data_IF_774038985855
#
_entry.id   IF_774038985855
#
_cell.length_a   1.000
_cell.length_b   1.000
_cell.length_c   1.000
_cell.angle_alpha   90.00
_cell.angle_beta   90.00
_cell.angle_gamma   90.00
#
_symmetry.space_group_name_H-M   'P 1'
#
loop_
_entity.id
_entity.type
_entity.pdbx_description
1 polymer ?
#
# COMPACT_ATOMS: atom_id res chain seq x y z
N UNK A 1 12.25 13.03 27.58
CA UNK A 1 12.87 11.64 26.57
C UNK A 1 14.10 11.17 27.53
N UNK A 2 13.58 10.04 27.93
CA UNK A 2 15.03 9.44 28.91
C UNK A 2 15.45 8.01 27.40
N UNK A 3 16.34 8.62 26.74
CA UNK A 3 17.21 7.73 26.24
C UNK A 3 18.20 6.20 27.22
N UNK A 4 17.25 5.05 27.01
CA UNK A 4 17.92 4.32 27.64
C UNK A 4 19.54 3.60 27.20
N UNK A 5 20.47 4.02 27.76
CA UNK A 5 21.87 3.68 27.52
C UNK A 5 22.47 2.46 28.63
N UNK A 6 22.35 1.48 27.40
CA UNK A 6 22.44 0.41 27.74
C UNK A 6 24.10 0.52 28.20
N UNK A 7 24.42 -0.01 29.47
CA UNK A 7 25.81 -0.61 30.03
C UNK A 7 26.14 -1.60 29.29
N UNK A 8 26.86 -1.68 28.24
CA UNK A 8 27.30 -2.55 27.64
C UNK A 8 28.77 -3.47 27.98
N UNK A 9 29.63 -2.95 29.15
CA UNK A 9 30.74 -3.79 29.47
C UNK A 9 30.71 -4.40 30.51
N UNK A 10 29.81 -4.79 31.43
CA UNK A 10 29.56 -4.89 32.57
C UNK A 10 28.84 -6.38 33.14
N UNK A 11 28.39 -6.94 31.85
CA UNK A 11 27.75 -7.91 31.39
C UNK A 11 28.59 -8.84 30.83
N UNK A 12 29.72 -8.80 30.72
CA UNK A 12 30.47 -10.20 29.81
C UNK A 12 30.78 -11.45 31.01
N UNK A 13 30.72 -11.04 32.12
CA UNK A 13 30.89 -12.38 33.45
C UNK A 13 29.87 -13.42 33.63
N UNK A 14 28.98 -12.74 33.64
CA UNK A 14 27.60 -13.81 33.81
C UNK A 14 27.67 -15.20 33.06
N UNK A 15 28.32 -15.01 32.17
CA UNK A 15 28.70 -16.25 30.99
C UNK A 15 28.75 -17.89 32.25
N UNK A 16 29.18 -17.72 33.30
CA UNK A 16 29.41 -18.73 34.29
C UNK A 16 27.98 -19.01 34.89
N UNK A 17 26.93 -18.31 34.50
CA UNK A 17 25.48 -18.49 35.25
C UNK A 17 24.35 -18.49 34.19
N UNK A 18 25.04 -18.98 32.82
CA UNK A 18 24.28 -20.05 32.05
C UNK A 18 24.30 -21.02 32.38
N UNK A 19 22.85 -21.93 31.96
CA UNK A 19 22.51 -23.23 32.18
C UNK A 19 23.39 -23.97 31.27
N UNK A 20 23.97 -25.56 32.02
CA UNK A 20 24.90 -26.08 31.21
C UNK A 20 24.67 -26.02 29.34
N UNK A 21 25.50 -26.27 28.66
CA UNK A 21 24.78 -26.37 27.51
C UNK A 21 24.37 -27.60 26.80
N UNK A 22 23.37 -27.64 26.06
CA UNK A 22 22.78 -28.91 25.31
C UNK A 22 22.98 -30.32 25.42
N UNK A 23 22.32 -30.89 26.66
CA UNK A 23 23.06 -32.37 27.18
C UNK A 23 23.11 -32.72 28.39
N UNK A 24 23.34 -31.87 29.35
CA UNK A 24 23.02 -32.24 30.98
C UNK A 24 21.59 -32.33 31.64
N UNK A 25 21.81 -32.96 32.27
CA UNK A 25 20.58 -34.10 32.96
C UNK A 25 19.54 -32.84 33.40
N UNK A 26 20.42 -31.82 33.69
CA UNK A 26 20.02 -31.17 34.74
C UNK A 26 19.37 -29.57 34.24
N UNK A 27 19.92 -29.34 32.93
CA UNK A 27 18.99 -28.16 31.61
C UNK A 27 17.97 -27.98 31.58
N UNK A 28 17.25 -28.81 31.84
CA UNK A 28 15.74 -28.73 31.36
C UNK A 28 14.96 -29.12 32.79
N UNK A 29 15.10 -28.91 33.90
CA UNK A 29 14.18 -29.29 34.72
C UNK A 29 13.14 -27.36 35.14
N UNK A 30 13.23 -27.01 33.63
CA UNK A 30 11.96 -25.93 33.43
C UNK A 30 10.53 -26.83 33.61
N UNK A 31 9.99 -26.21 34.44
CA UNK A 31 8.31 -26.63 34.20
C UNK A 31 7.80 -27.11 33.06
N UNK A 32 6.96 -28.18 32.97
CA UNK A 32 6.26 -28.35 31.68
C UNK A 32 5.95 -27.35 30.49
N UNK A 33 5.25 -26.22 30.96
CA UNK A 33 4.82 -25.27 30.42
C UNK A 33 5.90 -24.03 29.73
N UNK A 34 7.10 -24.13 30.40
CA UNK A 34 8.34 -23.00 30.15
C UNK A 34 9.14 -24.29 29.48
N UNK A 35 9.45 -25.24 29.40
CA UNK A 35 10.12 -26.12 28.64
C UNK A 35 10.68 -26.24 27.37
N UNK A 36 9.49 -26.25 26.52
CA UNK A 36 9.05 -26.69 25.39
C UNK A 36 9.56 -25.63 24.37
N UNK A 37 10.67 -24.94 24.30
CA UNK A 37 11.09 -24.54 22.76
C UNK A 37 11.14 -24.81 21.68
N UNK A 38 10.13 -24.95 20.55
CA UNK A 38 10.64 -25.24 19.22
C UNK A 38 11.59 -25.49 18.41
N UNK A 39 12.37 -26.05 17.86
CA UNK A 39 13.57 -25.72 16.78
C UNK A 39 12.96 -24.84 15.80
N UNK A 40 13.79 -24.12 15.74
CA UNK A 40 13.14 -22.88 14.42
C UNK A 40 13.44 -23.19 13.13
N UNK A 41 12.55 -23.82 12.32
CA UNK A 41 12.84 -24.11 11.17
C UNK A 41 12.45 -22.89 10.05
N UNK A 42 14.48 -23.11 9.33
CA UNK A 42 14.64 -22.02 8.42
C UNK A 42 13.54 -21.77 7.43
N UNK A 43 13.16 -20.54 6.71
CA UNK A 43 12.21 -20.39 5.31
C UNK A 43 12.66 -21.14 3.91
N UNK A 44 13.62 -21.68 4.18
CA UNK A 44 13.93 -22.74 2.89
C UNK A 44 13.41 -24.12 3.16
N UNK A 45 13.48 -24.28 4.70
CA UNK A 45 12.67 -25.63 4.81
C UNK A 45 11.35 -25.75 5.17
N UNK A 46 11.15 -24.22 5.15
CA UNK A 46 9.63 -24.18 5.62
C UNK A 46 8.85 -25.14 4.21
N UNK A 47 7.37 -25.57 4.13
CA UNK A 47 6.66 -25.92 2.76
C UNK A 47 5.99 -25.07 2.30
N UNK A 48 6.30 -24.35 1.04
CA UNK A 48 5.73 -23.46 0.71
C UNK A 48 4.31 -23.86 0.05
N UNK A 49 3.96 -25.23 -0.31
CA UNK A 49 3.00 -25.02 -0.90
C UNK A 49 2.10 -26.42 0.28
N UNK A 50 1.46 -26.35 0.67
CA UNK A 50 0.43 -27.19 1.81
C UNK A 50 -0.92 -27.88 1.25
N UNK A 51 -0.75 -29.33 1.18
CA UNK A 51 -1.61 -30.15 0.27
C UNK A 51 -2.86 -30.85 1.37
N UNK A 52 -2.94 -29.72 2.44
CA UNK A 52 -3.33 -30.36 3.81
C UNK A 52 -3.76 -29.01 4.08
N UNK A 53 -4.90 -28.69 4.31
CA UNK A 53 -5.58 -27.41 4.97
C UNK A 53 -6.22 -27.26 6.37
N UNK A 54 -7.22 -26.61 6.84
CA UNK A 54 -7.95 -26.79 8.26
C UNK A 54 -9.11 -27.00 8.09
N UNK A 55 -9.93 -27.73 8.00
CA UNK A 55 -11.30 -28.84 7.70
C UNK A 55 -10.58 -29.99 7.05
N UNK A 56 -9.96 -29.98 6.98
CA UNK A 56 -9.23 -31.67 6.11
C UNK A 56 -9.20 -33.08 7.09
N UNK A 57 -10.06 -33.83 7.26
CA UNK A 57 -9.67 -35.34 7.99
C UNK A 57 -8.33 -35.47 7.26
N UNK A 58 -7.83 -36.09 8.37
CA UNK A 58 -6.56 -37.14 8.28
C UNK A 58 -5.92 -37.61 9.38
N UNK A 59 -5.12 -38.73 8.94
CA UNK A 59 -4.91 -39.60 9.99
C UNK A 59 -3.16 -39.94 10.37
N UNK A 60 -2.51 -40.21 11.44
CA UNK A 60 -1.15 -40.19 11.61
C UNK A 60 -0.44 -41.53 10.54
N UNK A 61 0.54 -41.11 10.39
CA UNK A 61 1.59 -42.46 9.91
C UNK A 61 1.80 -43.14 11.14
N UNK A 62 2.48 -42.21 11.99
CA UNK A 62 3.56 -42.44 13.30
C UNK A 62 2.66 -42.06 14.28
N UNK A 63 3.00 -43.03 15.49
CA UNK A 63 2.92 -42.71 16.88
C UNK A 63 1.11 -43.65 17.30
N UNK A 64 1.31 -43.60 18.69
CA UNK A 64 0.43 -44.42 19.49
C UNK A 64 -0.77 -43.36 19.93
N UNK A 65 -2.13 -43.85 19.75
CA UNK A 65 -2.98 -42.43 20.97
C UNK A 65 -4.01 -43.50 21.37
N UNK A 66 -4.78 -43.39 21.92
CA UNK A 66 -5.64 -44.19 22.62
C UNK A 66 -5.12 -45.01 23.81
N UNK A 67 -4.43 -45.00 24.45
CA UNK A 67 -3.64 -45.48 25.58
C UNK A 67 -4.12 -45.34 27.03
N UNK A 68 -4.95 -44.37 27.33
CA UNK A 68 -5.17 -43.81 28.31
C UNK A 68 -7.08 -43.77 28.23
N UNK A 69 -7.51 -44.80 27.30
CA UNK A 69 -8.76 -44.82 27.07
C UNK A 69 -9.27 -46.16 26.84
N UNK A 70 -8.05 -47.21 27.66
CA UNK A 70 -8.33 -48.74 28.19
C UNK A 70 -8.67 -49.61 26.34
N UNK A 71 -8.79 -49.00 25.42
CA UNK A 71 -8.41 -49.37 23.97
C UNK A 71 -6.75 -50.35 24.27
N UNK A 72 -6.58 -51.41 25.15
CA UNK A 72 -5.88 -52.18 25.66
C UNK A 72 -5.34 -53.26 24.42
N UNK A 73 -5.96 -53.01 23.00
CA UNK A 73 -5.51 -53.97 22.07
C UNK A 73 -3.80 -53.81 22.12
N UNK A 74 -3.01 -54.86 21.43
CA UNK A 74 -1.71 -55.14 21.09
C UNK A 74 -1.18 -54.65 19.92
N UNK A 75 -2.80 -54.06 18.97
CA UNK A 75 -2.63 -52.82 17.85
C UNK A 75 -2.38 -51.64 17.95
N UNK A 76 -1.38 -51.09 17.15
CA UNK A 76 -1.20 -49.83 17.33
C UNK A 76 -1.94 -48.54 16.80
N UNK A 77 -3.09 -48.38 17.48
CA UNK A 77 -3.97 -47.63 17.17
C UNK A 77 -3.67 -46.09 16.37
N UNK A 78 -3.78 -45.64 15.31
CA UNK A 78 -2.76 -44.85 14.50
C UNK A 78 -4.24 -43.32 15.06
N UNK A 79 -3.58 -42.39 15.50
CA UNK A 79 -4.91 -41.59 15.95
C UNK A 79 -5.13 -40.72 14.77
N UNK A 80 -6.49 -40.17 14.28
CA UNK A 80 -7.01 -39.80 13.80
C UNK A 80 -8.29 -38.42 14.00
N UNK A 81 -7.89 -37.23 13.24
CA UNK A 81 -8.70 -36.15 13.46
C UNK A 81 -8.58 -34.81 12.30
N UNK A 82 -9.24 -33.90 12.68
CA UNK A 82 -9.69 -32.90 11.74
C UNK A 82 -8.74 -31.87 12.30
N UNK A 83 -8.46 -31.60 10.69
CA UNK A 83 -7.18 -30.37 10.63
C UNK A 83 -7.78 -28.94 11.50
N UNK A 84 -7.25 -28.00 12.52
CA UNK A 84 -7.96 -26.95 13.27
C UNK A 84 -7.25 -25.45 12.80
N UNK A 85 -5.66 -25.47 12.83
CA UNK A 85 -5.25 -25.15 12.78
C UNK A 85 -3.35 -25.73 11.66
N UNK A 86 -2.53 -24.23 11.29
CA UNK A 86 -1.44 -24.88 10.69
C UNK A 86 -0.68 -23.82 11.00
N UNK A 87 0.87 -24.29 11.38
CA UNK A 87 1.51 -23.23 11.53
C UNK A 87 2.94 -23.50 10.55
N UNK A 88 3.08 -22.87 9.00
CA UNK A 88 3.67 -22.70 8.12
C UNK A 88 5.27 -22.41 9.11
N UNK A 89 5.50 -21.61 9.93
CA UNK A 89 6.58 -21.66 10.18
C UNK A 89 7.47 -23.06 11.02
N UNK A 90 6.76 -23.80 11.68
CA UNK A 90 7.43 -24.78 12.46
C UNK A 90 6.74 -26.30 11.36
N UNK A 91 6.38 -26.06 10.12
CA UNK A 91 5.45 -27.50 9.53
C UNK A 91 4.88 -28.11 10.68
N UNK A 92 4.06 -27.38 11.13
CA UNK A 92 3.23 -28.35 12.46
C UNK A 92 1.60 -28.03 12.19
N UNK A 93 1.20 -29.48 12.55
CA UNK A 93 -0.52 -29.02 12.22
C UNK A 93 -1.04 -29.37 13.76
N UNK A 94 -2.09 -29.04 13.70
CA UNK A 94 -2.82 -28.74 15.24
C UNK A 94 -4.39 -30.16 14.56
N UNK A 95 -4.46 -30.90 15.45
CA UNK A 95 -5.95 -31.77 15.14
C UNK A 95 -6.77 -31.65 16.92
N UNK A 96 -7.72 -31.40 15.86
CA UNK A 96 -9.22 -32.10 16.51
C UNK A 96 -9.24 -33.04 16.74
N UNK A 97 -10.02 -33.81 17.67
CA UNK A 97 -10.95 -35.11 17.60
C UNK A 97 -12.25 -34.98 16.33
N UNK A 98 -12.74 -36.20 15.76
CA UNK A 98 -13.54 -36.18 14.68
C UNK A 98 -14.88 -35.67 15.31
N UNK A 99 -15.29 -36.49 16.25
CA UNK A 99 -16.48 -36.40 17.13
C UNK A 99 -16.07 -36.96 18.59
N UNK A 100 -17.15 -36.74 19.60
CA UNK A 100 -16.87 -36.72 21.10
C UNK A 100 -16.57 -38.48 21.29
N UNK A 101 -17.22 -39.48 20.63
CA UNK A 101 -16.63 -40.65 20.74
C UNK A 101 -15.76 -41.03 20.27
N UNK A 102 -14.86 -40.30 19.20
CA UNK A 102 -13.50 -41.08 18.54
C UNK A 102 -12.48 -39.84 18.64
N UNK A 103 -11.90 -39.88 20.17
CA UNK A 103 -10.93 -39.01 21.11
C UNK A 103 -9.58 -39.50 20.30
N UNK A 104 -9.35 -39.92 19.03
CA UNK A 104 -8.06 -40.41 18.45
C UNK A 104 -6.72 -38.99 18.07
N UNK A 105 -7.26 -38.18 18.53
CA UNK A 105 -6.18 -36.81 17.80
C UNK A 105 -5.14 -36.64 19.15
N UNK A 106 -3.92 -36.68 18.62
CA UNK A 106 -3.13 -36.75 19.93
C UNK A 106 -3.19 -35.14 20.99
N UNK A 107 -3.19 -35.89 21.90
CA UNK A 107 -3.39 -34.71 23.04
C UNK A 107 -2.18 -35.33 23.93
N UNK A 108 -1.57 -33.82 24.51
CA UNK A 108 -0.46 -33.99 25.53
C UNK A 108 -1.11 -33.33 27.09
N UNK A 109 -0.91 -33.88 28.10
CA UNK A 109 -1.14 -33.64 29.20
C UNK A 109 -0.17 -32.73 30.10
N UNK A 110 -0.70 -31.21 30.23
CA UNK A 110 0.03 -30.09 30.90
C UNK A 110 -0.45 -29.67 32.29
N UNK A 111 0.23 -29.32 32.82
CA UNK A 111 -0.15 -28.98 34.32
C UNK A 111 0.02 -27.42 34.01
N UNK A 112 -1.53 -26.76 34.47
CA UNK A 112 -1.70 -25.36 34.34
C UNK A 112 -1.57 -25.17 35.61
N UNK A 113 -1.08 -23.51 36.04
CA UNK A 113 -1.23 -23.29 36.71
C UNK A 113 -2.73 -22.86 37.74
N UNK A 114 -2.97 -23.40 38.53
CA UNK A 114 -4.62 -23.90 39.03
C UNK A 114 -5.06 -22.04 38.70
N UNK A 115 -6.49 -21.98 38.24
CA UNK A 115 -7.12 -20.94 38.15
C UNK A 115 -8.49 -21.47 38.86
N UNK A 116 -9.12 -20.04 39.25
CA UNK A 116 -10.37 -19.96 39.64
C UNK A 116 -11.17 -21.09 38.43
N UNK A 117 -12.15 -21.66 38.98
CA UNK A 117 -13.49 -22.06 38.00
C UNK A 117 -13.75 -20.90 37.48
N UNK A 118 -14.58 -20.28 38.18
CA UNK A 118 -15.00 -18.59 38.10
C UNK A 118 -14.40 -17.54 38.88
N UNK A 119 -13.72 -16.74 37.62
CA UNK A 119 -13.02 -15.50 38.73
C UNK A 119 -13.98 -14.67 39.05
N UNK A 120 -15.27 -14.62 39.09
CA UNK A 120 -15.90 -13.57 39.63
C UNK A 120 -16.23 -14.50 41.12
N UNK A 121 -16.60 -15.55 41.54
CA UNK A 121 -16.70 -16.67 42.29
C UNK A 121 -15.85 -17.24 43.00
N UNK A 122 -14.94 -16.92 43.54
CA UNK A 122 -13.66 -17.70 44.44
C UNK A 122 -13.62 -18.61 45.34
N UNK A 123 -15.39 -18.98 46.08
CA UNK A 123 -15.52 -19.90 46.51
C UNK A 123 -16.10 -21.16 46.00
N UNK A 124 -16.18 -21.22 44.22
CA UNK A 124 -16.20 -22.63 43.38
C UNK A 124 -14.62 -23.17 43.35
N UNK A 125 -14.19 -22.57 44.33
CA UNK A 125 -12.55 -23.03 44.65
C UNK A 125 -11.44 -23.28 42.98
N UNK A 126 -10.17 -24.00 42.79
CA UNK A 126 -9.41 -24.01 41.79
C UNK A 126 -10.06 -24.66 40.74
N UNK A 127 -9.64 -25.09 39.60
CA UNK A 127 -10.08 -25.84 38.79
C UNK A 127 -8.96 -26.89 38.56
N UNK A 128 -9.13 -27.80 37.82
CA UNK A 128 -8.03 -29.25 37.72
C UNK A 128 -6.72 -28.58 37.49
N UNK A 129 -5.73 -29.09 37.50
CA UNK A 129 -4.36 -28.46 37.95
C UNK A 129 -3.71 -29.19 36.03
N UNK A 130 -4.37 -29.96 36.05
CA UNK A 130 -3.91 -30.44 34.38
C UNK A 130 -5.40 -30.30 33.63
N UNK A 131 -4.78 -30.24 32.67
CA UNK A 131 -5.90 -30.28 31.27
C UNK A 131 -4.98 -30.82 30.15
N UNK A 132 -5.58 -31.35 29.04
CA UNK A 132 -5.38 -32.17 28.01
C UNK A 132 -5.48 -30.89 27.31
N UNK A 133 -4.01 -30.76 26.10
CA UNK A 133 -3.72 -29.96 25.46
C UNK A 133 -3.59 -30.69 23.96
N UNK A 134 -4.06 -30.05 22.72
CA UNK A 134 -3.61 -30.64 21.81
C UNK A 134 -2.22 -30.41 20.99
N UNK A 135 -1.44 -31.87 20.68
CA UNK A 135 -0.63 -32.12 20.82
C UNK A 135 0.23 -31.49 19.36
N UNK A 136 0.96 -30.68 19.10
CA UNK A 136 1.49 -30.46 17.41
C UNK A 136 2.17 -31.60 16.79
N UNK A 137 1.58 -31.96 15.55
CA UNK A 137 1.85 -33.10 14.89
C UNK A 137 3.04 -32.49 13.29
N UNK A 138 4.05 -32.90 13.41
CA UNK A 138 4.43 -32.99 11.87
C UNK A 138 4.15 -33.05 10.78
N UNK A 139 3.91 -32.14 9.43
CA UNK A 139 2.96 -32.51 8.35
C UNK A 139 3.81 -33.60 7.74
N UNK A 140 4.52 -34.22 8.13
CA UNK A 140 4.95 -35.80 7.09
C UNK A 140 4.56 -36.85 7.95
N UNK A 141 4.13 -36.55 9.01
CA UNK A 141 3.40 -37.80 9.77
C UNK A 141 2.09 -37.90 9.83
N UNK A 142 1.27 -36.87 8.63
CA UNK A 142 -0.10 -36.75 8.23
C UNK A 142 -0.19 -37.60 7.16
N UNK A 143 -1.72 -38.70 7.21
CA UNK A 143 -2.20 -39.10 5.90
C UNK A 143 -3.10 -38.25 5.30
N UNK A 144 -3.73 -37.86 4.41
CA UNK A 144 -5.37 -37.21 4.07
C UNK A 144 -6.50 -38.23 3.87
N UNK A 145 -7.33 -38.28 4.37
CA UNK A 145 -8.32 -39.14 4.01
C UNK A 145 -9.49 -38.51 2.95
N UNK A 146 -9.42 -39.08 1.94
CA UNK A 146 -10.44 -38.71 0.72
C UNK A 146 -11.85 -38.60 1.36
N UNK A 147 -12.57 -37.55 1.13
CA UNK A 147 -14.29 -37.03 1.13
C UNK A 147 -14.47 -38.22 0.74
N UNK A 148 -15.60 -38.86 1.12
CA UNK A 148 -16.88 -39.58 0.88
C UNK A 148 -16.30 -41.08 0.72
N UNK A 149 -14.94 -41.68 0.80
CA UNK A 149 -14.43 -42.89 0.99
C UNK A 149 -13.73 -43.28 2.50
N UNK A 150 -13.85 -44.25 2.99
CA UNK A 150 -12.76 -44.72 3.74
C UNK A 150 -11.05 -44.78 3.72
N UNK A 151 -10.89 -44.39 2.39
CA UNK A 151 -9.46 -45.01 2.11
C UNK A 151 -8.52 -43.18 2.51
N UNK A 152 -7.09 -43.64 2.63
CA UNK A 152 -6.39 -42.47 2.90
C UNK A 152 -5.10 -42.74 1.58
N UNK A 153 -4.48 -41.09 1.34
CA UNK A 153 -3.62 -40.90 0.96
C UNK A 153 -2.63 -41.37 1.16
N UNK A 154 -1.95 -42.33 0.31
CA UNK A 154 -0.23 -42.83 0.55
C UNK A 154 0.59 -41.63 0.06
N UNK A 155 0.32 -40.76 -0.88
CA UNK A 155 1.26 -39.91 -1.50
C UNK A 155 0.25 -38.67 -2.01
N UNK A 156 0.49 -37.05 -1.63
CA UNK A 156 -0.23 -36.45 -2.35
C UNK A 156 0.89 -35.60 -3.36
N UNK A 157 0.29 -35.38 -4.78
CA UNK A 157 0.66 -34.61 -5.49
C UNK A 157 -0.70 -33.30 -6.26
N UNK A 158 0.09 -32.40 -6.43
CA UNK A 158 -0.19 -31.21 -6.71
C UNK A 158 -0.56 -30.75 -7.84
N UNK A 159 -1.51 -30.12 -8.58
CA UNK A 159 -0.89 -29.41 -10.17
C UNK A 159 -0.66 -28.18 -10.23
N UNK A 160 0.04 -27.63 -11.53
CA UNK A 160 0.55 -26.05 -11.53
C UNK A 160 -0.38 -25.36 -11.26
N UNK A 161 0.36 -24.32 -10.10
CA UNK A 161 -0.18 -23.42 -9.22
C UNK A 161 -0.54 -22.10 -10.28
N UNK A 162 -1.96 -21.67 -10.06
CA UNK A 162 -2.61 -20.54 -11.38
C UNK A 162 -2.88 -19.27 -9.83
N UNK A 163 -2.61 -17.82 -10.33
CA UNK A 163 -2.68 -17.27 -9.74
C UNK A 163 -4.52 -16.70 -10.09
N UNK A 164 -5.46 -16.58 -9.09
CA UNK A 164 -7.00 -16.27 -9.03
C UNK A 164 -6.90 -14.95 -8.63
N UNK A 165 -6.71 -14.14 -9.97
CA UNK A 165 -7.61 -12.34 -9.58
C UNK A 165 -8.21 -12.52 -8.56
N UNK A 166 -9.57 -12.88 -8.80
CA UNK A 166 -10.44 -12.56 -7.74
C UNK A 166 -10.60 -13.15 -6.58
N UNK A 167 -10.00 -13.83 -5.81
CA UNK A 167 -9.33 -14.73 -4.86
C UNK A 167 -8.48 -13.79 -4.12
N UNK A 168 -7.38 -13.47 -5.13
CA UNK A 168 -6.44 -12.62 -4.82
C UNK A 168 -5.23 -13.66 -4.16
N UNK A 169 -5.43 -14.67 -4.48
CA UNK A 169 -4.34 -15.75 -4.19
C UNK A 169 -4.02 -16.93 -5.33
N UNK A 170 -2.84 -17.30 -4.98
CA UNK A 170 -2.49 -18.88 -5.59
C UNK A 170 -3.87 -20.17 -5.29
N UNK A 171 -4.13 -20.47 -6.23
CA UNK A 171 -4.61 -22.00 -6.49
C UNK A 171 -3.97 -22.85 -6.83
N UNK A 172 -3.75 -24.08 -6.25
CA UNK A 172 -4.13 -25.64 -7.18
C UNK A 172 -4.17 -26.71 -7.02
N UNK A 173 -4.71 -27.44 -7.23
CA UNK A 173 -5.85 -28.92 -7.78
C UNK A 173 -4.26 -29.69 -6.53
N UNK A 174 -5.16 -30.61 -5.97
CA UNK A 174 -4.27 -31.82 -4.74
C UNK A 174 -4.96 -32.49 -5.49
N UNK A 175 -3.64 -33.91 -6.05
CA UNK A 175 -4.06 -34.97 -6.05
C UNK A 175 -3.56 -36.12 -5.16
N UNK A 176 -4.53 -37.22 -4.69
CA UNK A 176 -4.45 -38.27 -4.10
C UNK A 176 -3.70 -39.60 -4.83
N UNK A 177 -2.80 -39.91 -4.32
CA UNK A 177 -2.18 -41.58 -4.55
C UNK A 177 -2.84 -42.54 -3.46
N UNK A 178 -3.93 -43.10 -4.15
CA UNK A 178 -4.57 -44.02 -3.09
C UNK A 178 -4.18 -45.89 -3.93
N UNK A 179 -4.29 -46.96 -3.13
CA UNK A 179 -3.81 -48.30 -3.40
C UNK A 179 -5.36 -48.37 -4.26
N UNK A 180 -5.22 -48.80 -5.46
CA UNK A 180 -6.33 -49.47 -6.19
C UNK A 180 -6.83 -50.46 -5.45
N UNK A 181 -8.77 -50.10 -5.05
CA UNK A 181 -8.87 -51.45 -5.05
C UNK A 181 -8.50 -53.01 -5.97
N UNK A 182 -8.80 -54.12 -5.39
CA UNK A 182 -8.44 -55.35 -6.15
C UNK A 182 -8.95 -55.75 -7.58
N UNK A 183 -10.59 -55.39 -7.69
CA UNK A 183 -10.98 -55.07 -8.48
C UNK A 183 -10.69 -54.53 -10.09
N UNK A 184 -10.11 -52.64 -9.23
CA UNK A 184 -9.43 -52.35 -10.47
C UNK A 184 -8.28 -52.56 -10.65
N UNK A 185 -7.37 -53.27 -9.88
CA UNK A 185 -6.14 -53.54 -9.90
C UNK A 185 -6.35 -54.54 -11.40
N UNK A 186 -7.00 -55.53 -11.58
CA UNK A 186 -7.28 -56.30 -12.21
C UNK A 186 -8.03 -55.68 -13.75
N UNK A 187 -8.50 -55.02 -13.47
CA UNK A 187 -9.29 -54.05 -15.11
C UNK A 187 -7.82 -53.31 -15.93
N UNK A 188 -6.86 -52.24 -14.62
CA UNK A 188 -6.06 -51.51 -15.23
C UNK A 188 -5.05 -52.21 -14.81
N UNK A 189 -5.09 -52.80 -14.37
CA UNK A 189 -3.28 -53.71 -14.28
C UNK A 189 -2.69 -52.28 -12.97
N UNK A 190 -2.68 -51.56 -12.69
CA UNK A 190 -2.05 -50.43 -12.15
C UNK A 190 -2.68 -50.32 -10.22
N UNK A 191 -1.15 -50.73 -9.51
CA UNK A 191 -1.24 -51.01 -8.05
C UNK A 191 -1.95 -49.46 -7.70
N UNK A 192 -1.85 -48.21 -7.44
CA UNK A 192 -1.65 -47.07 -7.34
C UNK A 192 -3.12 -45.62 -8.43
N UNK A 193 -4.25 -45.57 -7.96
CA UNK A 193 -4.88 -44.67 -8.56
C UNK A 193 -4.63 -43.59 -8.10
N UNK A 194 -4.99 -42.05 -9.21
CA UNK A 194 -4.50 -40.88 -8.91
C UNK A 194 -6.02 -40.25 -8.75
N UNK A 195 -6.50 -39.69 -7.91
CA UNK A 195 -8.04 -39.01 -7.48
C UNK A 195 -7.47 -37.58 -7.29
N UNK A 196 -8.69 -36.92 -7.72
CA UNK A 196 -8.62 -35.11 -7.25
C UNK A 196 -9.27 -35.27 -5.96
N UNK A 197 -8.48 -34.64 -4.83
CA UNK A 197 -9.37 -34.50 -3.91
C UNK A 197 -9.63 -32.73 -3.83
N UNK A 198 -10.91 -31.94 -3.23
CA UNK A 198 -11.15 -31.25 -3.33
C UNK A 198 -10.84 -30.40 -2.10
N UNK A 199 -10.73 -29.02 -1.98
CA UNK A 199 -10.37 -28.41 -1.04
C UNK A 199 -11.57 -28.79 0.16
N UNK A 200 -11.34 -28.69 1.14
CA UNK A 200 -12.45 -28.44 2.52
C UNK A 200 -13.39 -26.85 2.18
N UNK A 201 -14.64 -27.19 2.36
CA UNK A 201 -15.71 -25.76 2.32
C UNK A 201 -15.48 -25.42 3.77
N UNK A 202 -14.38 -23.94 4.31
CA UNK A 202 -14.22 -23.71 5.60
C UNK A 202 -15.55 -22.49 5.17
N UNK A 203 -16.15 -22.45 6.10
CA UNK A 203 -16.89 -20.76 6.73
C UNK A 203 -16.00 -19.87 6.28
N UNK A 204 -16.82 -19.00 5.95
CA UNK A 204 -16.07 -17.45 5.20
C UNK A 204 -15.50 -16.41 6.25
N UNK A 205 -14.04 -16.47 6.47
CA UNK A 205 -13.66 -15.87 7.73
C UNK A 205 -14.72 -14.01 7.15
N UNK A 206 -14.88 -13.76 8.64
CA UNK A 206 -15.44 -12.72 8.28
C UNK A 206 -14.27 -11.64 8.53
N UNK A 207 -14.39 -10.68 7.67
CA UNK A 207 -13.10 -9.64 7.53
C UNK A 207 -13.83 -8.60 8.24
N UNK A 208 -12.76 -7.99 9.03
CA UNK A 208 -13.01 -6.99 10.42
C UNK A 208 -12.37 -5.85 9.37
N UNK A 209 -13.54 -5.03 9.27
CA UNK A 209 -12.74 -3.90 8.67
C UNK A 209 -12.18 -2.65 9.16
N UNK A 210 -11.32 -2.49 9.52
CA UNK A 210 -10.11 -1.64 10.36
C UNK A 210 -10.58 -0.26 9.83
N UNK A 211 -10.24 0.61 10.84
CA UNK A 211 -10.44 1.89 10.34
C UNK A 211 -8.76 2.58 9.19
N UNK A 212 -8.34 2.04 9.25
CA UNK A 212 -7.14 1.80 7.82
C UNK A 212 -7.75 1.29 6.60
N UNK A 213 -8.82 0.42 6.69
CA UNK A 213 -9.11 -0.03 5.16
C UNK A 213 -10.16 1.38 4.76
N UNK A 214 -10.31 1.83 3.65
CA UNK A 214 -10.59 2.15 2.75
C UNK A 214 -11.02 1.85 1.98
N UNK A 215 -12.83 2.17 1.77
CA UNK A 215 -14.02 1.55 1.52
C UNK A 215 -13.76 1.55 -0.55
N UNK A 216 -14.09 0.37 -0.88
CA UNK A 216 -13.67 0.03 -2.08
C UNK A 216 -14.51 1.14 -3.09
N UNK A 217 -15.14 1.97 -3.56
CA UNK A 217 -16.08 3.07 -3.65
C UNK A 217 -15.24 4.17 -3.99
N UNK A 218 -14.50 4.76 -2.37
CA UNK A 218 -13.11 5.35 -2.51
C UNK A 218 -12.04 5.16 -3.68
N UNK A 219 -11.35 3.87 -3.36
CA UNK A 219 -10.42 3.40 -4.06
C UNK A 219 -10.59 3.43 -5.72
N UNK A 220 -11.94 2.93 -6.02
CA UNK A 220 -12.33 2.99 -7.27
C UNK A 220 -12.33 4.24 -7.77
N UNK A 221 -12.79 4.87 -7.28
CA UNK A 221 -13.25 6.36 -7.53
C UNK A 221 -11.73 7.58 -7.68
N UNK A 222 -11.39 7.10 -6.99
CA UNK A 222 -9.49 7.83 -7.12
C UNK A 222 -8.88 7.24 -8.41
N UNK A 223 -9.19 6.50 -9.06
CA UNK A 223 -8.17 6.10 -9.94
C UNK A 223 -8.87 6.39 -11.88
N UNK A 224 -7.85 7.66 -12.14
CA UNK A 224 -7.34 7.49 -13.57
C UNK A 224 -7.18 8.89 -13.91
N UNK A 225 -6.55 9.50 -14.05
CA UNK A 225 -6.56 11.22 -14.31
C UNK A 225 -5.18 10.70 -15.71
N UNK A 226 -6.06 10.16 -16.84
CA UNK A 226 -5.08 9.88 -18.55
C UNK A 226 -4.22 11.71 -18.38
N UNK A 227 -2.85 11.59 -18.12
CA UNK A 227 -1.48 12.20 -18.13
C UNK A 227 -1.67 13.64 -18.30
N UNK A 228 -2.36 14.25 -17.33
CA UNK A 228 -1.96 15.96 -17.29
C UNK A 228 -0.13 16.18 -16.98
N UNK A 229 0.30 16.82 -17.87
CA UNK A 229 1.54 16.83 -17.61
C UNK A 229 1.75 17.82 -16.30
N UNK A 230 0.74 18.54 -15.44
CA UNK A 230 1.04 18.93 -14.44
C UNK A 230 1.43 18.31 -12.77
N UNK A 231 1.98 18.13 -11.87
CA UNK A 231 2.65 17.43 -11.00
C UNK A 231 1.41 16.76 -9.90
N UNK A 232 1.40 15.49 -9.48
CA UNK A 232 0.34 15.18 -9.17
C UNK A 232 0.63 15.37 -7.59
N UNK A 233 1.61 15.39 -6.71
CA UNK A 233 1.92 16.59 -5.34
C UNK A 233 0.96 18.08 -5.33
N UNK A 234 1.12 18.47 -6.49
CA UNK A 234 0.47 19.81 -6.31
C UNK A 234 -0.66 19.77 -6.99
N UNK A 235 -1.74 19.46 -6.20
CA UNK A 235 -3.29 19.20 -7.13
C UNK A 235 -3.82 20.81 -6.83
N UNK A 236 -4.05 21.48 -7.97
CA UNK A 236 -4.43 22.74 -8.21
C UNK A 236 -5.57 23.02 -6.93
N UNK A 237 -5.73 24.34 -6.25
CA UNK A 237 -6.46 24.41 -5.78
C UNK A 237 -7.95 24.07 -6.22
N UNK A 238 -8.95 23.13 -5.84
CA UNK A 238 -10.22 23.05 -6.16
C UNK A 238 -10.95 23.86 -7.05
N UNK A 239 -10.78 24.49 -8.33
CA UNK A 239 -11.57 25.50 -9.19
C UNK A 239 -12.96 25.79 -8.67
N UNK A 240 -12.87 26.91 -7.67
CA UNK A 240 -14.29 27.39 -7.54
C UNK A 240 -15.28 26.92 -8.80
N UNK A 241 -16.21 25.85 -8.42
CA UNK A 241 -17.90 25.36 -9.56
C UNK A 241 -17.70 26.92 -10.03
N UNK A 242 -18.20 27.88 -9.42
CA UNK A 242 -19.08 29.05 -9.43
C UNK A 242 -18.02 30.42 -9.25
N UNK A 243 -18.21 31.67 -9.92
CA UNK A 243 -17.33 32.44 -9.50
C UNK A 243 -18.94 33.88 -9.09
N UNK A 244 -18.51 34.45 -8.07
CA UNK A 244 -19.08 35.49 -7.53
C UNK A 244 -19.99 36.34 -8.44
N UNK A 245 -19.56 36.78 -10.00
CA UNK A 245 -20.19 37.26 -11.40
C UNK A 245 -21.12 36.12 -11.61
N UNK A 246 -20.79 34.70 -11.99
CA UNK A 246 -21.62 34.32 -12.56
C UNK A 246 -22.82 33.51 -11.30
N UNK A 247 -22.78 33.91 -10.02
CA UNK A 247 -23.49 33.63 -8.87
C UNK A 247 -24.57 34.77 -9.26
N UNK A 248 -24.10 35.88 -9.24
CA UNK A 248 -24.93 37.17 -9.38
C UNK A 248 -25.91 36.95 -10.75
N UNK A 249 -25.23 36.62 -11.81
CA UNK A 249 -25.93 36.75 -13.51
C UNK A 249 -27.17 35.60 -12.78
N UNK A 250 -26.82 34.47 -12.37
CA UNK A 250 -27.64 32.93 -12.16
C UNK A 250 -28.90 33.74 -11.03
N UNK A 251 -28.52 34.67 -10.05
CA UNK A 251 -29.81 35.11 -9.33
C UNK A 251 -30.45 35.86 -10.25
N UNK A 252 -30.26 36.92 -11.05
CA UNK A 252 -30.84 37.55 -11.82
C UNK A 252 -31.52 36.97 -12.42
N UNK A 253 -30.79 36.08 -13.43
CA UNK A 253 -31.94 34.89 -14.13
C UNK A 253 -33.17 34.45 -13.64
N UNK A 254 -32.43 34.46 -12.55
CA UNK A 254 -33.75 33.07 -11.65
C UNK A 254 -35.04 34.19 -11.38
N UNK A 255 -34.40 35.60 -10.80
CA UNK A 255 -35.81 36.76 -10.20
C UNK A 255 -36.41 36.73 -11.42
N UNK A 256 -35.82 36.84 -12.62
CA UNK A 256 -36.44 37.24 -14.17
C UNK A 256 -37.46 36.22 -14.20
N UNK A 257 -36.78 35.07 -14.11
CA UNK A 257 -37.85 33.51 -14.92
C UNK A 257 -38.85 33.91 -13.31
N UNK A 258 -38.79 34.46 -12.12
CA UNK A 258 -39.77 33.81 -10.88
C UNK A 258 -40.94 35.32 -11.44
N UNK A 259 -40.40 36.28 -11.92
CA UNK A 259 -41.31 37.52 -12.35
C UNK A 259 -42.01 37.26 -13.80
N UNK A 260 -41.12 36.24 -14.66
CA UNK A 260 -41.95 35.85 -16.03
C UNK A 260 -43.09 34.88 -15.46
N UNK A 261 -42.30 33.73 -14.52
CA UNK A 261 -43.39 32.75 -14.28
C UNK A 261 -44.88 33.13 -13.17
N UNK A 262 -44.73 34.10 -12.37
CA UNK A 262 -45.64 35.06 -11.96
C UNK A 262 -46.78 35.61 -12.60
N UNK A 263 -46.05 36.53 -14.03
CA UNK A 263 -47.33 37.23 -14.90
C UNK A 263 -47.94 35.87 -15.70
N UNK A 264 -47.33 34.97 -15.88
CA UNK A 264 -47.90 34.13 -16.55
C UNK A 264 -49.23 33.14 -15.43
N UNK A 265 -48.70 32.80 -14.50
CA UNK A 265 -49.85 32.83 -13.05
C UNK A 265 -50.96 33.90 -13.42
N UNK A 266 -50.65 35.25 -13.37
CA UNK A 266 -51.98 35.89 -13.45
C UNK A 266 -52.56 36.07 -14.36
N UNK A 267 -52.18 35.90 -15.76
CA UNK A 267 -52.93 35.57 -16.62
C UNK A 267 -53.69 34.11 -17.09
N UNK A 268 -53.23 33.56 -16.43
CA UNK A 268 -53.95 31.93 -16.77
C UNK A 268 -54.69 32.22 -15.64
N UNK A 269 -55.85 33.26 -14.72
CA UNK A 269 -57.04 33.38 -14.06
C UNK A 269 -56.39 32.80 -12.90
N UNK A 270 -57.39 32.70 -11.85
CA UNK A 270 -58.21 32.39 -10.55
C UNK A 270 -57.75 30.50 -10.52
N UNK A 271 -58.75 29.97 -11.25
CA UNK A 271 -58.63 28.51 -11.52
C UNK A 271 -57.58 27.82 -11.43
N UNK A 272 -56.14 27.79 -12.41
CA UNK A 272 -55.20 27.22 -12.22
C UNK A 272 -54.39 27.24 -10.61
N UNK A 273 -54.62 25.73 -10.08
CA UNK A 273 -53.56 25.56 -8.68
C UNK A 273 -52.21 25.88 -8.93
N UNK A 274 -51.82 25.33 -8.53
CA UNK A 274 -50.44 26.01 -7.40
C UNK A 274 -49.44 25.29 -8.72
N UNK A 275 -49.82 23.86 -8.41
CA UNK A 275 -49.22 22.29 -8.84
C UNK A 275 -49.97 22.07 -10.22
N UNK A 276 -50.22 22.93 -11.03
CA UNK A 276 -51.10 22.71 -12.66
C UNK A 276 -49.89 22.43 -13.65
N UNK A 277 -48.55 22.11 -13.02
CA UNK A 277 -47.95 21.44 -13.90
C UNK A 277 -47.79 19.99 -13.90
N UNK A 278 -48.69 19.31 -13.34
CA UNK A 278 -49.64 18.16 -13.04
C UNK A 278 -49.88 17.86 -14.46
N UNK A 279 -49.74 16.82 -15.16
CA UNK A 279 -50.06 16.28 -16.20
C UNK A 279 -51.69 15.96 -16.31
N UNK A 280 -52.59 16.53 -16.85
CA UNK A 280 -53.66 15.83 -17.69
C UNK A 280 -53.64 15.09 -18.78
N UNK A 281 -53.90 13.84 -19.31
CA UNK A 281 -53.72 12.89 -20.09
C UNK A 281 -54.25 13.83 -21.67
N UNK A 282 -53.28 14.32 -22.48
CA UNK A 282 -53.89 14.71 -23.39
C UNK A 282 -52.58 16.25 -23.80
N UNK A 283 -51.87 17.10 -22.81
CA UNK A 283 -51.08 18.26 -23.32
C UNK A 283 -49.87 17.77 -23.13
N UNK A 284 -48.91 18.34 -24.31
CA UNK A 284 -47.38 17.78 -24.40
C UNK A 284 -46.81 18.93 -23.25
N UNK A 285 -46.00 17.70 -22.66
CA UNK A 285 -45.37 17.88 -21.63
C UNK A 285 -44.26 19.10 -22.05
N UNK A 286 -44.54 20.70 -21.92
CA UNK A 286 -43.72 21.67 -21.80
C UNK A 286 -42.43 20.93 -20.56
N UNK A 287 -41.79 21.09 -20.98
CA UNK A 287 -40.43 20.48 -20.49
C UNK A 287 -39.99 21.34 -19.40
N UNK A 288 -40.24 21.59 -18.42
CA UNK A 288 -40.05 22.91 -16.78
C UNK A 288 -38.06 22.60 -17.63
N UNK A 289 -37.77 23.65 -18.08
CA UNK A 289 -36.38 24.08 -18.31
C UNK A 289 -35.77 24.10 -16.44
N UNK A 290 -34.83 23.76 -16.11
CA UNK A 290 -34.40 23.92 -14.61
C UNK A 290 -33.78 24.98 -14.15
N UNK A 291 -33.99 25.71 -13.36
CA UNK A 291 -33.51 27.07 -12.97
C UNK A 291 -32.26 27.01 -13.32
N UNK A 292 -31.97 28.34 -13.78
CA UNK A 292 -30.33 28.53 -14.31
C UNK A 292 -29.62 28.58 -12.99
N UNK A 293 -28.26 27.68 -13.42
CA UNK A 293 -27.53 27.52 -12.32
C UNK A 293 -26.09 28.48 -12.73
N UNK A 294 -25.36 28.89 -11.96
CA UNK A 294 -23.98 29.53 -12.13
C UNK A 294 -23.28 28.69 -12.77
N UNK A 295 -22.49 29.51 -13.81
CA UNK A 295 -21.65 28.92 -14.62
C UNK A 295 -19.99 28.90 -14.42
N UNK A 296 -19.46 27.45 -14.66
CA UNK A 296 -18.07 28.01 -14.43
C UNK A 296 -17.58 29.55 -14.34
N UNK A 297 -16.62 29.53 -13.90
CA UNK A 297 -15.71 31.13 -14.07
C UNK A 297 -14.58 31.28 -15.57
N UNK A 298 -15.47 32.11 -16.46
CA UNK A 298 -14.92 32.10 -17.32
C UNK A 298 -13.44 33.01 -17.12
N UNK A 299 -12.14 32.39 -18.13
CA UNK A 299 -10.78 32.58 -18.55
C UNK A 299 -10.45 33.80 -17.68
N UNK A 300 -11.12 35.13 -18.31
CA UNK A 300 -11.00 36.26 -17.33
C UNK A 300 -11.39 36.82 -16.16
N UNK A 301 -12.62 36.01 -15.90
CA UNK A 301 -12.82 35.99 -14.18
C UNK A 301 -12.10 35.00 -13.73
N UNK A 302 -11.22 34.24 -14.25
CA UNK A 302 -10.47 33.41 -13.20
C UNK A 302 -9.16 34.39 -13.15
N UNK A 303 -8.51 35.19 -13.80
CA UNK A 303 -7.86 36.24 -14.09
C UNK A 303 -7.81 37.67 -13.29
N UNK A 304 -9.08 37.80 -12.99
CA UNK A 304 -9.41 38.79 -12.57
C UNK A 304 -9.64 38.38 -10.84
N UNK A 305 -10.20 37.27 -10.10
CA UNK A 305 -10.10 36.67 -9.37
C UNK A 305 -9.32 36.04 -8.92
N UNK A 306 -8.05 35.72 -9.33
CA UNK A 306 -6.68 36.27 -9.26
C UNK A 306 -5.79 37.35 -8.74
N UNK A 307 -6.14 38.33 -9.38
CA UNK A 307 -5.90 39.62 -9.25
C UNK A 307 -6.09 40.07 -7.89
N UNK A 308 -7.45 40.13 -7.82
CA UNK A 308 -8.60 40.45 -6.67
C UNK A 308 -8.01 40.11 -5.19
N UNK A 309 -7.68 38.39 -5.96
CA UNK A 309 -6.81 37.65 -4.51
C UNK A 309 -5.59 38.34 -3.70
N UNK A 310 -5.13 38.64 -5.08
CA UNK A 310 -3.51 39.11 -5.07
C UNK A 310 -3.56 40.50 -4.65
N UNK A 311 -4.39 41.41 -4.80
CA UNK A 311 -4.39 42.65 -4.07
C UNK A 311 -5.26 42.63 -3.17
N UNK A 312 -5.73 41.75 -2.40
CA UNK A 312 -6.42 41.72 -0.84
C UNK A 312 -5.46 41.38 -0.10
N UNK A 313 -4.50 39.97 -0.11
CA UNK A 313 -3.83 39.83 0.38
C UNK A 313 -2.28 40.50 0.43
N UNK A 314 -1.96 41.39 -0.59
CA UNK A 314 -1.34 42.68 -0.52
C UNK A 314 -1.41 44.05 0.34
N UNK A 315 -2.71 44.10 0.45
CA UNK A 315 -3.28 45.01 1.29
C UNK A 315 -3.58 44.21 2.53
N UNK A 316 -3.70 43.69 2.96
CA UNK A 316 -4.13 42.96 4.17
C UNK A 316 -3.20 43.20 5.42
N UNK A 317 -4.00 43.28 6.46
CA UNK A 317 -3.53 43.67 8.03
C UNK A 317 -2.42 43.03 8.51
N UNK A 318 -2.62 41.90 7.97
CA UNK A 318 -1.36 41.05 8.20
C UNK A 318 -0.10 41.46 7.37
N UNK A 319 0.12 41.33 6.54
CA UNK A 319 0.74 41.71 5.66
C UNK A 319 1.39 42.99 5.48
N UNK A 320 0.89 43.79 5.75
CA UNK A 320 1.20 45.52 6.47
C UNK A 320 1.67 45.16 8.13
N UNK A 321 1.82 44.40 8.77
CA UNK A 321 2.21 44.22 10.37
C UNK A 321 3.88 43.40 10.16
N UNK A 322 3.81 42.53 9.24
CA UNK A 322 4.60 41.84 8.62
C UNK A 322 5.68 42.73 7.98
N UNK A 323 5.39 43.72 7.52
CA UNK A 323 6.56 44.61 6.68
C UNK A 323 6.81 45.37 7.63
N UNK A 324 5.93 45.90 8.83
CA UNK A 324 6.29 46.78 9.85
C UNK A 324 7.33 46.15 10.64
N UNK A 325 8.04 44.92 10.68
CA UNK A 325 8.35 44.25 11.45
C UNK A 325 10.01 43.85 10.71
N UNK A 326 9.94 44.05 9.68
CA UNK A 326 11.28 44.47 8.76
C UNK A 326 10.96 42.89 7.96
N UNK A 327 9.73 42.09 7.75
CA UNK A 327 9.47 41.03 6.72
C UNK A 327 9.25 41.14 5.47
N UNK A 328 9.99 40.36 4.83
CA UNK A 328 9.79 40.77 2.84
C UNK A 328 8.60 40.01 2.35
N UNK A 329 7.40 40.31 2.04
CA UNK A 329 6.69 39.97 1.54
C UNK A 329 6.78 39.44 -0.06
N UNK A 330 6.10 38.20 -0.73
CA UNK A 330 6.74 37.69 -1.70
C UNK A 330 5.31 37.38 -2.49
N UNK A 331 4.67 37.85 -4.03
CA UNK A 331 3.65 37.70 -4.62
C UNK A 331 4.16 36.16 -5.94
N UNK A 332 3.28 35.53 -6.51
CA UNK A 332 4.19 34.96 -7.14
C UNK A 332 4.03 36.09 -8.77
N UNK A 333 3.09 36.89 -8.85
CA UNK A 333 3.29 37.43 -9.97
C UNK A 333 4.82 38.32 -9.89
N UNK A 334 5.58 39.06 -8.93
CA UNK A 334 6.53 39.19 -8.88
C UNK A 334 8.09 38.75 -9.37
N UNK A 335 7.78 37.21 -9.24
CA UNK A 335 8.64 36.50 -10.49
C UNK A 335 8.18 37.08 -12.03
N UNK A 336 6.98 37.71 -12.33
CA UNK A 336 6.98 37.88 -13.82
C UNK A 336 7.26 39.27 -14.44
N UNK A 337 7.38 40.31 -12.80
CA UNK A 337 7.42 41.49 -13.38
C UNK A 337 8.95 41.63 -13.07
N UNK A 338 9.45 40.44 -12.48
CA UNK A 338 10.99 40.38 -12.38
C UNK A 338 12.22 39.91 -13.47
N UNK A 339 11.74 39.14 -13.55
CA UNK A 339 11.98 37.95 -14.64
C UNK A 339 12.72 38.65 -16.25
N UNK A 340 13.45 37.94 -17.17
CA UNK A 340 14.15 38.97 -18.14
C UNK A 340 12.79 38.22 -18.83
N UNK A 341 12.91 38.97 -20.09
CA UNK A 341 11.68 38.94 -21.31
C UNK A 341 12.08 37.53 -22.16
N UNK A 342 13.04 36.88 -21.71
CA UNK A 342 13.54 35.73 -22.36
C UNK A 342 13.42 34.50 -21.48
N UNK A 343 12.77 34.91 -20.78
CA UNK A 343 12.28 33.68 -19.62
C UNK A 343 12.96 33.45 -18.05
N UNK A 344 12.07 33.61 -17.18
CA UNK A 344 12.95 32.86 -16.08
C UNK A 344 13.69 32.06 -15.72
N UNK A 345 14.48 31.32 -16.74
CA UNK A 345 15.56 30.16 -16.65
C UNK A 345 16.84 30.90 -17.64
N UNK A 346 16.77 31.97 -18.37
CA UNK A 346 17.79 32.54 -18.45
C UNK A 346 18.81 33.34 -17.51
N UNK A 347 17.96 33.46 -16.87
CA UNK A 347 19.01 34.20 -15.59
C UNK A 347 19.10 35.92 -16.25
N UNK A 348 18.39 36.77 -15.65
CA UNK A 348 18.24 37.89 -15.65
C UNK A 348 20.40 38.37 -15.38
N UNK A 349 20.53 39.15 -15.89
CA UNK A 349 22.05 40.13 -15.37
C UNK A 349 21.69 40.55 -14.33
N UNK A 350 21.48 40.58 -13.60
CA UNK A 350 20.86 41.45 -12.33
C UNK A 350 21.63 42.32 -11.88
N UNK A 351 23.12 42.37 -12.41
CA UNK A 351 23.71 43.33 -12.15
C UNK A 351 24.00 44.82 -12.66
N UNK A 352 22.68 44.94 -13.06
CA UNK A 352 22.28 46.02 -13.98
C UNK A 352 21.12 47.27 -12.73
N UNK A 353 21.29 46.09 -11.84
CA UNK A 353 19.80 46.76 -10.61
C UNK A 353 20.73 47.33 -9.87
N UNK A 354 20.38 48.51 -9.14
CA UNK A 354 20.62 49.30 -8.48
C UNK A 354 20.82 48.57 -7.22
N UNK A 355 22.35 49.15 -6.37
CA UNK A 355 21.94 48.35 -4.94
C UNK A 355 20.68 48.37 -3.54
N UNK A 356 20.69 49.84 -4.08
CA UNK A 356 19.59 49.72 -2.94
C UNK A 356 18.32 50.72 -3.93
N UNK A 357 17.11 50.74 -3.80
CA UNK A 357 15.89 51.20 -3.86
C UNK A 357 15.45 51.88 -2.36
N UNK A 358 15.56 53.73 -2.55
CA UNK A 358 14.81 54.16 -1.37
C UNK A 358 13.24 54.34 -1.34
N UNK A 359 12.70 54.12 -2.28
CA UNK A 359 11.45 54.13 -2.38
C UNK A 359 10.81 52.97 -3.02
N UNK A 360 11.25 51.91 -3.73
CA UNK A 360 11.03 50.40 -3.91
C UNK A 360 11.62 49.30 -3.58
N UNK A 361 11.21 48.73 -4.22
CA UNK A 361 11.74 46.90 -4.21
C UNK A 361 10.72 46.17 -3.36
N UNK A 362 11.00 45.18 -2.59
CA UNK A 362 10.10 44.28 -1.88
C UNK A 362 9.58 45.09 -0.82
N UNK A 363 9.69 45.65 -0.01
CA UNK A 363 9.56 46.81 0.80
C UNK A 363 8.57 47.49 0.76
N UNK A 364 8.58 48.21 -0.75
CA UNK A 364 7.66 49.05 -0.96
C UNK A 364 6.07 48.85 -1.11
N UNK A 365 5.07 50.07 -1.03
CA UNK A 365 3.67 49.74 -1.08
C UNK A 365 3.25 49.45 -2.17
N UNK A 366 2.48 47.99 -2.51
CA UNK A 366 2.25 47.36 -3.65
C UNK A 366 1.10 48.39 -4.07
N UNK A 367 0.83 48.46 -5.09
CA UNK A 367 -0.49 48.92 -5.60
C UNK A 367 -1.53 48.20 -5.35
N UNK A 368 -3.01 48.76 -4.73
CA UNK A 368 -4.22 48.46 -4.01
C UNK A 368 -4.98 47.62 -5.37
N UNK A 369 -4.38 48.21 -6.44
CA UNK A 369 -5.16 47.78 -7.69
C UNK A 369 -5.12 46.19 -8.19
N UNK A 370 -3.84 45.91 -8.17
CA UNK A 370 -3.15 44.67 -9.10
C UNK A 370 -1.94 43.93 -7.89
N UNK A 371 -1.97 44.54 -7.07
CA UNK A 371 -0.76 43.72 -6.24
C UNK A 371 0.32 43.58 -6.20
N UNK A 372 1.08 44.19 -7.83
CA UNK A 372 2.16 44.63 -8.40
C UNK A 372 3.13 45.45 -7.45
N UNK A 373 4.72 45.31 -7.71
CA UNK A 373 5.30 46.35 -7.23
C UNK A 373 5.47 47.69 -8.29
N UNK A 374 5.78 48.56 -7.71
CA UNK A 374 5.06 50.40 -7.81
C UNK A 374 6.42 51.07 -8.19
N UNK A 375 7.67 50.65 -7.81
CA UNK A 375 8.47 50.93 -7.96
C UNK A 375 9.91 49.96 -8.02
N UNK A 376 10.58 49.87 -9.23
CA UNK A 376 11.19 48.87 -9.63
C UNK A 376 12.10 48.07 -8.31
N UNK A 377 12.66 46.62 -8.68
CA UNK A 377 13.17 45.71 -7.83
C UNK A 377 14.96 46.40 -7.63
N UNK A 378 15.82 46.00 -6.52
CA UNK A 378 16.99 46.49 -5.90
C UNK A 378 17.88 44.96 -6.50
N UNK A 379 18.90 45.28 -6.57
CA UNK A 379 20.20 43.89 -6.46
C UNK A 379 19.59 43.47 -4.78
N UNK A 380 19.85 43.88 -4.26
CA UNK A 380 19.54 43.61 -2.42
C UNK A 380 18.33 42.77 -2.47
N UNK A 381 17.13 43.04 -3.40
CA UNK A 381 16.08 42.71 -2.90
C UNK A 381 16.08 41.16 -3.68
N UNK A 382 16.13 41.18 -4.77
CA UNK A 382 16.60 40.39 -5.61
C UNK A 382 17.72 39.06 -4.86
N UNK A 383 18.24 39.41 -4.04
CA UNK A 383 19.46 38.26 -3.75
C UNK A 383 18.63 37.76 -1.99
N UNK A 384 17.49 38.40 -1.86
CA UNK A 384 16.21 38.19 -0.68
C UNK A 384 15.81 37.45 -1.33
N UNK A 385 14.87 36.75 -2.48
CA UNK A 385 14.01 36.29 -3.38
C UNK A 385 13.99 34.56 -2.55
N UNK A 386 13.27 34.43 -2.34
CA UNK A 386 13.21 32.91 -2.43
C UNK A 386 14.24 31.91 -3.27
N UNK A 387 14.97 31.04 -3.58
CA UNK A 387 16.15 30.31 -3.74
C UNK A 387 15.71 30.34 -5.28
N UNK A 388 14.63 29.87 -5.90
CA UNK A 388 14.43 29.23 -7.02
C UNK A 388 14.88 29.98 -8.24
N UNK A 389 15.12 31.49 -7.99
CA UNK A 389 15.87 32.54 -9.24
C UNK A 389 17.27 31.94 -9.12
N UNK A 390 17.61 31.90 -7.92
CA UNK A 390 19.03 31.92 -7.72
C UNK A 390 20.38 30.85 -7.54
N UNK A 391 18.96 29.24 -7.97
CA UNK A 391 19.94 28.15 -8.35
C UNK A 391 19.96 27.48 -9.25
N UNK A 392 20.25 28.15 -10.48
CA UNK A 392 20.85 28.12 -11.84
C UNK A 392 21.66 26.91 -11.88
N UNK A 393 22.15 26.87 -11.18
CA UNK A 393 23.87 25.72 -10.86
C UNK A 393 23.58 24.99 -10.12
N UNK A 394 22.59 25.07 -9.07
CA UNK A 394 22.04 23.82 -8.43
C UNK A 394 20.93 22.85 -8.05
N UNK A 395 20.16 23.28 -9.12
CA UNK A 395 19.04 22.77 -9.92
C UNK A 395 19.57 21.55 -11.40
N UNK A 396 20.42 22.60 -12.17
CA UNK A 396 21.19 21.49 -13.09
C UNK A 396 22.17 20.82 -12.31
N UNK A 397 21.53 19.34 -12.49
CA UNK A 397 22.28 18.31 -11.75
C UNK A 397 23.27 18.06 -12.93
N UNK A 398 24.14 18.71 -12.61
CA UNK A 398 25.69 18.44 -13.99
C UNK A 398 26.45 17.76 -13.65
N UNK A 399 26.38 16.97 -12.39
CA UNK A 399 27.68 15.94 -11.43
C UNK A 399 26.77 14.31 -11.57
N UNK A 400 25.29 14.32 -12.26
CA UNK A 400 24.42 13.61 -12.21
C UNK A 400 24.94 12.47 -13.21
N UNK A 401 24.39 11.28 -12.93
CA UNK A 401 25.05 10.43 -13.74
C UNK A 401 24.72 9.85 -15.03
N UNK A 402 23.49 11.19 -15.25
CA UNK A 402 23.48 10.62 -17.29
C UNK A 402 24.56 12.14 -17.69
N UNK A 403 24.48 12.84 -17.02
CA UNK A 403 26.15 14.01 -17.99
C UNK A 403 27.40 13.23 -17.18
N UNK A 404 27.85 12.21 -16.62
CA UNK A 404 28.67 11.78 -16.05
C UNK A 404 28.78 10.42 -16.87
N UNK A 405 27.68 9.50 -17.18
CA UNK A 405 27.72 8.39 -18.44
C UNK A 405 28.01 9.54 -20.01
N UNK A 406 27.57 10.57 -20.15
CA UNK A 406 27.83 10.90 -21.56
C UNK A 406 29.84 11.41 -21.52
N UNK A 407 29.67 12.10 -20.44
CA UNK A 407 31.36 12.23 -20.42
C UNK A 407 32.44 11.44 -20.68
N UNK A 408 31.85 10.05 -20.20
CA UNK A 408 32.63 8.89 -20.25
C UNK A 408 32.42 8.24 -21.65
N UNK A 409 31.11 8.28 -22.23
CA UNK A 409 30.86 7.88 -23.77
C UNK A 409 31.86 8.73 -24.63
N UNK A 410 31.84 10.34 -24.38
CA UNK A 410 32.42 10.85 -25.62
C UNK A 410 34.17 10.72 -24.94
N UNK A 411 34.58 10.28 -23.80
CA UNK A 411 36.20 9.69 -23.69
C UNK A 411 36.42 8.45 -24.38
N UNK A 412 35.33 7.24 -24.20
CA UNK A 412 35.73 6.23 -25.00
C UNK A 412 35.44 6.47 -26.45
N UNK A 413 34.47 7.18 -27.23
CA UNK A 413 34.95 7.57 -28.67
C UNK A 413 36.07 8.72 -28.86
N UNK A 414 37.07 9.33 -28.24
CA UNK A 414 37.81 9.77 -28.46
C UNK A 414 39.30 8.26 -28.47
N UNK A 415 39.01 7.67 -27.48
CA UNK A 415 39.95 6.74 -27.29
C UNK A 415 40.06 5.64 -28.99
N UNK A 416 38.44 5.53 -29.29
CA UNK A 416 38.30 4.85 -30.62
C UNK A 416 39.12 5.32 -31.49
N UNK A 417 38.58 7.06 -31.75
CA UNK A 417 39.64 7.48 -32.61
C UNK A 417 40.61 7.80 -32.41
N UNK A 418 41.44 8.02 -31.38
CA UNK A 418 43.07 7.63 -31.43
C UNK A 418 43.62 6.17 -31.62
N UNK A 419 42.72 5.40 -31.20
CA UNK A 419 43.77 3.50 -31.56
C UNK A 419 43.66 3.52 -33.21
N UNK A 420 42.45 4.46 -34.20
CA UNK A 420 41.98 3.97 -35.37
C UNK A 420 43.32 5.11 -36.15
N UNK A 421 43.55 6.55 -35.90
CA UNK A 421 44.24 7.32 -36.21
C UNK A 421 45.98 5.94 -36.20
N UNK A 422 46.35 5.44 -34.83
CA UNK A 422 47.68 5.20 -34.27
C UNK A 422 47.83 3.83 -35.45
N UNK A 423 46.51 2.89 -35.39
CA UNK A 423 46.36 1.64 -36.33
C UNK A 423 46.57 2.30 -37.98
N UNK A 424 45.84 3.48 -38.79
CA UNK A 424 46.29 3.72 -39.44
C UNK A 424 48.43 4.27 -39.92
N UNK A 425 48.38 4.71 -38.91
CA UNK A 425 49.86 5.29 -38.93
C UNK A 425 50.69 3.70 -39.15
N UNK A 426 50.50 2.78 -38.49
CA UNK A 426 50.86 1.58 -38.09
C UNK A 426 50.69 0.94 -39.40
N UNK A 427 49.87 1.03 -40.15
CA UNK A 427 49.35 0.29 -41.38
C UNK A 427 50.55 0.93 -42.62
N UNK A 428 50.32 2.46 -42.46
CA UNK A 428 51.25 3.45 -43.47
C UNK A 428 52.93 2.98 -42.79
N UNK A 429 53.09 3.17 -42.05
CA UNK A 429 54.84 2.37 -41.86
C UNK A 429 55.18 0.70 -42.31
N UNK A 430 53.81 0.05 -42.22
CA UNK A 430 54.09 -1.40 -42.49
C UNK A 430 54.12 -1.66 -44.14
N UNK A 431 53.45 -0.60 -44.85
CA UNK A 431 53.46 -0.21 -46.08
C UNK A 431 54.44 0.59 -47.00
N UNK A 432 54.88 1.31 -46.25
CA UNK A 432 56.58 2.14 -45.82
C UNK A 432 57.69 0.84 -46.30
N UNK A 433 57.79 0.05 -45.32
CA UNK A 433 58.21 -1.32 -45.06
C UNK A 433 58.56 -2.05 -45.75
N UNK A 434 57.66 -2.81 -46.38
CA UNK A 434 57.33 -3.35 -47.85
C UNK A 434 58.07 -2.67 -48.93
N UNK A 435 57.52 -1.89 -49.13
CA UNK A 435 58.17 -0.74 -49.96
C UNK A 435 59.91 -0.68 -49.91
N UNK A 436 60.13 -0.93 -49.32
CA UNK A 436 61.69 -0.84 -49.12
C UNK A 436 62.26 -1.96 -48.72
N UNK A 437 61.55 -2.95 -48.42
CA UNK A 437 62.02 -4.14 -48.59
C UNK A 437 62.69 -4.62 -50.80
N UNK A 438 63.43 -3.86 -51.29
CA UNK A 438 63.58 -3.88 -52.32
C UNK A 438 65.22 -4.74 -52.56
#
# INVERSE_FOLDING_TARGET
MSRSSTTGSVLRSLQHLNPPTKGSKFAVRAPSHAAHQPKFVQPKDRIPFWNIVPGDHVKLRCGRVGQKEGLDSNDKLRGEGIVVSIDRQKNWVWLRDVDDNNKLAPKSLRHIVPRFVDPLQPEKGYGPNTTEIPRPVHYSNVMLKIPGSDQYAVRLSRSAAKYHKRKGMWVWKRFATIKASDDKLRDTGKAFEKVEVPWPTLPGKRKHLDSTMSDRNVVEAESWAPWRPEDPVLLPERKGITSPQSERRAALLALHRSNLDSQRVAEAGPSAPADALGSYAGFKQARAKPPPIAQPPTPAETIRLRTDAASKWASGDAIQAHRQEGGLAFLWRDYLDIAPQQGPASGGDWSELPDLTHEGGLDARRSPNDGRLTDGVSRNDVDRMPIELLMAKDLANESGLKWRMRRWQDKQAEKQRETIKQQKARSKLLKELDALKI
#
